data_IF_053063643974
#
_entry.id   IF_053063643974
#
_cell.length_a   1.000
_cell.length_b   1.000
_cell.length_c   1.000
_cell.angle_alpha   90.00
_cell.angle_beta   90.00
_cell.angle_gamma   90.00
#
_symmetry.space_group_name_H-M   'P 1'
#
loop_
_entity.id
_entity.type
_entity.pdbx_description
1 polymer ?
#
# COMPACT_ATOMS: atom_id res chain seq x y z
N UNK A 1 -7.52 27.65 -10.80
CA UNK A 1 -7.36 26.22 -10.83
C UNK A 1 -6.40 24.70 -10.43
N UNK A 2 -5.11 25.71 -11.18
CA UNK A 2 -3.68 24.64 -10.27
C UNK A 2 -3.88 24.98 -8.86
N UNK A 3 -4.21 25.64 -8.17
CA UNK A 3 -4.28 25.77 -6.73
C UNK A 3 -5.33 24.41 -6.01
N UNK A 4 -6.07 24.82 -7.08
CA UNK A 4 -7.38 23.79 -6.47
C UNK A 4 -6.61 21.69 -6.16
N UNK A 5 -6.26 21.71 -7.68
CA UNK A 5 -5.93 20.65 -7.97
C UNK A 5 -4.40 20.36 -7.30
N UNK A 6 -3.39 20.79 -6.53
CA UNK A 6 -2.32 20.88 -5.80
C UNK A 6 -2.87 20.35 -4.27
N UNK A 7 -4.42 21.47 -3.82
CA UNK A 7 -5.20 21.12 -3.06
C UNK A 7 -5.48 19.52 -2.64
N UNK A 8 -6.22 19.17 -3.81
CA UNK A 8 -6.74 17.87 -3.69
C UNK A 8 -5.61 16.46 -4.20
N UNK A 9 -4.68 17.08 -4.49
CA UNK A 9 -3.51 16.03 -4.97
C UNK A 9 -2.85 16.17 -3.48
N UNK A 10 -2.83 16.82 -2.74
CA UNK A 10 -2.02 17.08 -1.34
C UNK A 10 -2.83 16.35 -0.51
N UNK A 11 -4.25 16.37 -0.63
CA UNK A 11 -5.07 16.27 0.65
C UNK A 11 -5.20 14.65 0.16
N UNK A 12 -4.72 13.76 -1.01
CA UNK A 12 -5.41 12.74 -1.52
C UNK A 12 -4.10 12.14 -1.01
N UNK A 13 -3.14 12.68 -1.20
CA UNK A 13 -1.63 11.98 -0.94
C UNK A 13 -1.45 12.09 0.61
N UNK A 14 -2.13 13.13 1.40
CA UNK A 14 -1.63 12.89 3.09
C UNK A 14 -2.71 11.74 3.21
N UNK A 15 -4.18 11.07 2.54
CA UNK A 15 -5.09 10.22 3.11
C UNK A 15 -4.34 8.80 2.58
N UNK A 16 -3.60 8.94 1.45
CA UNK A 16 -3.32 7.07 1.45
C UNK A 16 -1.73 7.33 1.75
N UNK A 17 -1.06 8.08 2.27
CA UNK A 17 0.04 7.82 3.22
C UNK A 17 -0.61 7.21 4.39
N UNK A 18 -1.58 8.55 5.06
CA UNK A 18 -2.02 7.73 6.64
C UNK A 18 -2.52 6.73 6.52
N UNK A 19 -3.21 5.95 6.01
CA UNK A 19 -4.00 4.68 5.46
C UNK A 19 -2.65 3.72 5.60
N UNK A 20 -1.66 4.06 4.96
CA UNK A 20 -1.29 3.09 4.23
C UNK A 20 -0.34 2.65 5.81
N UNK A 21 0.60 3.78 5.99
CA UNK A 21 1.36 3.86 7.43
C UNK A 21 0.39 2.97 8.48
N UNK A 22 -0.97 3.81 8.90
CA UNK A 22 -1.67 3.27 9.82
C UNK A 22 -2.18 1.69 9.79
N UNK A 23 -2.27 1.09 8.67
CA UNK A 23 -2.71 -0.36 8.23
C UNK A 23 -1.77 -1.39 8.44
N UNK A 24 -0.52 -0.52 8.26
CA UNK A 24 1.13 -1.10 8.15
C UNK A 24 1.72 -1.41 9.71
N UNK A 25 1.79 -1.00 10.43
CA UNK A 25 2.19 -0.50 11.59
C UNK A 25 1.22 -0.62 12.86
N UNK A 26 0.06 -0.19 12.63
CA UNK A 26 -1.47 -0.25 13.52
C UNK A 26 -2.09 -1.45 13.52
N UNK A 27 -2.86 -1.26 12.46
CA UNK A 27 -4.31 -2.65 12.53
C UNK A 27 -3.39 -3.75 11.76
N UNK A 28 -3.16 -4.32 11.16
CA UNK A 28 -1.86 -5.60 10.81
C UNK A 28 -1.40 -6.16 11.87
N UNK A 29 -0.36 -5.72 12.57
CA UNK A 29 0.04 -6.70 13.60
C UNK A 29 -1.16 -6.50 14.56
N UNK A 30 -2.15 -5.46 14.80
CA UNK A 30 -3.38 -5.96 16.09
C UNK A 30 -4.26 -7.07 15.60
N UNK A 31 -4.11 -7.78 14.52
CA UNK A 31 -5.03 -8.75 14.05
C UNK A 31 -4.26 -9.86 15.05
N UNK A 32 -3.06 -9.83 15.36
CA UNK A 32 -2.56 -10.97 16.04
C UNK A 32 -1.89 -10.93 17.01
N UNK A 33 -2.29 -9.89 17.54
CA UNK A 33 -1.67 -9.60 19.11
C UNK A 33 -2.68 -10.56 20.26
N UNK A 34 -1.93 -10.61 21.58
CA UNK A 34 -2.51 -11.48 22.34
C UNK A 34 -3.97 -10.99 22.66
N UNK A 35 -4.33 -9.64 22.80
CA UNK A 35 -5.81 -9.40 23.07
C UNK A 35 -6.85 -9.57 22.18
N UNK A 36 -6.27 -10.02 20.89
CA UNK A 36 -7.19 -10.15 19.51
C UNK A 36 -7.38 -11.79 19.73
N UNK A 37 -6.24 -12.56 19.90
CA UNK A 37 -6.13 -14.46 19.94
C UNK A 37 -6.89 -14.25 21.51
N UNK A 38 -6.94 -13.51 22.25
CA UNK A 38 -7.64 -13.80 23.80
C UNK A 38 -9.30 -13.94 23.24
N UNK A 39 -9.89 -12.89 22.78
CA UNK A 39 -11.00 -13.10 22.24
C UNK A 39 -11.62 -14.45 21.67
N UNK A 40 -10.47 -15.09 20.68
CA UNK A 40 -10.84 -15.91 20.12
C UNK A 40 -10.60 -17.13 20.80
N UNK A 41 -10.72 -17.17 22.25
CA UNK A 41 -10.00 -18.49 23.41
C UNK A 41 -8.30 -18.59 23.62
N UNK A 42 -7.55 -17.37 22.80
CA UNK A 42 -6.61 -17.29 23.56
C UNK A 42 -5.40 -18.80 22.34
N UNK A 43 -3.91 -18.58 23.20
CA UNK A 43 -3.24 -19.57 22.52
C UNK A 43 -3.34 -20.92 22.28
N UNK A 44 -4.16 -21.35 23.36
CA UNK A 44 -4.79 -22.95 23.64
C UNK A 44 -6.06 -23.43 22.56
N UNK A 45 -6.54 -22.46 22.04
CA UNK A 45 -7.87 -22.57 20.91
C UNK A 45 -7.06 -23.16 19.71
N UNK A 46 -7.12 -24.31 19.58
CA UNK A 46 -6.21 -24.37 17.78
C UNK A 46 -6.95 -24.18 16.80
N UNK A 47 -8.22 -23.03 16.53
CA UNK A 47 -8.56 -22.34 15.65
C UNK A 47 -8.80 -20.37 16.16
N UNK A 48 -7.75 -20.07 16.77
CA UNK A 48 -7.92 -18.76 17.19
C UNK A 48 -6.83 -17.55 16.44
N UNK A 49 -6.03 -18.42 15.68
CA UNK A 49 -5.00 -17.95 14.40
C UNK A 49 -5.98 -18.04 13.25
N UNK A 50 -6.92 -19.14 13.01
CA UNK A 50 -7.80 -18.99 12.01
C UNK A 50 -8.70 -17.63 11.63
N UNK A 51 -9.08 -17.69 12.69
CA UNK A 51 -10.62 -16.51 12.84
C UNK A 51 -10.21 -14.88 12.69
N UNK A 52 -8.57 -15.16 13.75
CA UNK A 52 -7.85 -13.89 13.53
C UNK A 52 -7.30 -13.19 11.85
N UNK A 53 -6.93 -14.47 11.51
CA UNK A 53 -6.19 -14.11 10.15
C UNK A 53 -7.73 -14.29 9.16
N UNK A 54 -8.73 -14.73 9.06
CA UNK A 54 -9.94 -14.60 8.19
C UNK A 54 -10.36 -13.14 8.71
N UNK A 55 -10.56 -12.73 10.03
CA UNK A 55 -10.92 -10.80 9.92
C UNK A 55 -9.78 -10.40 9.38
N UNK A 56 -8.25 -10.20 9.63
CA UNK A 56 -7.34 -9.24 8.95
C UNK A 56 -7.99 -9.52 7.26
N UNK A 57 -8.42 -10.54 6.39
CA UNK A 57 -8.71 -10.86 5.42
C UNK A 57 -10.03 -9.75 4.80
N UNK A 58 -11.07 -9.92 5.84
CA UNK A 58 -12.15 -8.64 5.25
C UNK A 58 -11.39 -7.53 5.53
N UNK A 59 -10.70 -7.07 6.50
CA UNK A 59 -10.48 -5.60 6.45
C UNK A 59 -9.28 -5.32 5.62
N UNK A 60 -7.96 -6.37 5.40
CA UNK A 60 -7.47 -6.21 3.97
C UNK A 60 -8.09 -5.71 2.99
N UNK A 61 -9.23 -6.86 2.30
CA UNK A 61 -10.11 -6.43 1.23
C UNK A 61 -10.24 -4.77 1.41
N UNK A 62 -11.01 -4.48 2.09
CA UNK A 62 -11.09 -2.77 2.20
C UNK A 62 -10.07 -1.98 2.43
N UNK A 63 -8.85 -2.13 2.98
CA UNK A 63 -7.73 -1.70 2.64
C UNK A 63 -6.91 -1.45 1.14
N UNK A 64 -6.64 -2.33 0.86
CA UNK A 64 -6.40 -2.64 -0.73
C UNK A 64 -7.43 -1.86 -1.89
N UNK A 65 -9.38 -1.87 -1.40
CA UNK A 65 -10.10 -0.76 -2.50
C UNK A 65 -9.40 0.25 -2.23
N UNK A 66 -9.02 1.02 -1.25
CA UNK A 66 -9.12 2.22 -0.60
C UNK A 66 -7.65 2.51 -1.07
N UNK A 67 -6.39 1.89 -1.29
CA UNK A 67 -5.53 2.13 -1.54
C UNK A 67 -5.50 2.09 -3.18
N UNK A 68 -6.33 1.30 -4.13
CA UNK A 68 -6.13 1.22 -5.37
C UNK A 68 -6.95 2.70 -5.56
N UNK A 69 -7.99 3.50 -5.04
CA UNK A 69 -8.90 4.54 -5.34
C UNK A 69 -7.83 5.51 -5.01
N UNK A 70 -7.04 5.42 -4.40
CA UNK A 70 -6.15 6.91 -3.41
C UNK A 70 -4.90 6.33 -4.62
N UNK A 71 -4.27 5.37 -4.87
CA UNK A 71 -3.56 5.38 -5.91
C UNK A 71 -4.19 6.17 -7.18
N UNK A 72 -5.03 5.26 -7.98
CA UNK A 72 -5.80 5.98 -9.16
C UNK A 72 -5.95 7.26 -9.16
N UNK A 73 -6.47 8.01 -7.83
CA UNK A 73 -6.36 9.81 -7.61
C UNK A 73 -5.09 10.62 -7.90
N UNK A 74 -4.17 9.86 -7.08
CA UNK A 74 -3.14 10.14 -7.45
C UNK A 74 -2.04 10.75 -8.89
N UNK A 75 -2.73 9.58 -9.45
CA UNK A 75 -2.01 9.27 -10.76
C UNK A 75 -2.92 10.41 -11.49
N UNK A 76 -4.26 10.58 -11.42
CA UNK A 76 -5.15 11.08 -12.22
C UNK A 76 -4.40 13.02 -12.20
N UNK A 77 -4.08 12.80 -10.55
CA UNK A 77 -4.10 14.33 -10.23
C UNK A 77 -2.85 14.75 -11.11
N UNK A 78 -1.79 13.75 -10.82
CA UNK A 78 -0.53 14.17 -11.29
C UNK A 78 -0.57 14.48 -13.11
N UNK A 79 -1.54 13.93 -13.60
CA UNK A 79 -1.43 14.06 -14.96
C UNK A 79 -2.37 15.36 -15.25
N UNK A 80 -3.38 15.36 -14.91
CA UNK A 80 -3.95 16.52 -14.44
C UNK A 80 -3.21 17.68 -14.46
N UNK A 81 -2.48 17.49 -13.82
CA UNK A 81 -1.52 18.96 -13.22
C UNK A 81 -0.12 19.19 -14.65
N UNK A 82 0.01 17.97 -15.02
CA UNK A 82 0.99 18.03 -16.45
C UNK A 82 0.12 18.09 -17.44
N UNK A 83 -0.81 18.37 -17.68
CA UNK A 83 -1.64 18.67 -19.12
C UNK A 83 -1.82 20.18 -18.65
N UNK A 84 -2.40 20.54 -17.76
CA UNK A 84 -2.64 22.31 -16.96
C UNK A 84 -1.16 23.21 -17.14
N UNK A 85 -0.15 22.43 -17.17
CA UNK A 85 1.44 22.83 -17.24
C UNK A 85 2.08 22.72 -18.84
N UNK A 86 1.11 21.95 -19.58
CA UNK A 86 1.70 22.13 -21.23
C UNK A 86 2.67 20.56 -21.41
N UNK A 87 1.99 19.75 -20.51
CA UNK A 87 2.48 18.32 -20.52
C UNK A 87 3.96 18.00 -19.75
N UNK A 88 4.29 19.16 -19.35
CA UNK A 88 5.40 18.82 -18.24
C UNK A 88 5.09 17.80 -17.10
N UNK A 89 5.50 16.66 -17.40
CA UNK A 89 5.31 15.49 -16.29
C UNK A 89 6.45 15.61 -15.31
N UNK A 90 6.12 15.54 -14.27
CA UNK A 90 7.41 15.52 -12.71
C UNK A 90 7.67 14.09 -12.88
N UNK A 91 8.43 13.45 -13.86
CA UNK A 91 8.60 12.16 -13.74
C UNK A 91 8.53 11.06 -12.79
N UNK A 92 9.56 11.64 -11.80
CA UNK A 92 9.73 10.99 -10.54
C UNK A 92 8.55 11.30 -9.79
N UNK A 93 7.67 11.85 -9.63
CA UNK A 93 6.30 12.22 -8.68
C UNK A 93 5.62 10.88 -9.63
N UNK A 94 5.46 11.44 -10.92
CA UNK A 94 4.72 10.57 -11.93
C UNK A 94 5.20 8.53 -11.79
N UNK A 95 6.38 8.47 -11.79
CA UNK A 95 6.96 7.09 -12.04
C UNK A 95 6.87 6.43 -9.96
N UNK A 96 6.60 7.11 -9.20
CA UNK A 96 6.48 7.11 -7.40
C UNK A 96 5.12 7.02 -7.24
N UNK A 97 4.01 7.38 -8.21
CA UNK A 97 2.82 7.65 -8.08
C UNK A 97 2.11 5.78 -8.82
N UNK A 98 2.99 6.09 -10.00
CA UNK A 98 2.10 4.72 -11.05
C UNK A 98 3.09 3.58 -10.05
N UNK A 99 4.09 3.75 -9.51
CA UNK A 99 5.16 2.38 -8.96
C UNK A 99 4.13 2.05 -7.84
N UNK A 100 4.32 2.96 -6.90
CA UNK A 100 3.13 2.74 -5.47
C UNK A 100 1.69 1.98 -6.05
N UNK A 101 0.82 2.30 -6.99
CA UNK A 101 -0.60 2.12 -7.51
C UNK A 101 -0.26 0.33 -8.04
N UNK A 102 0.81 0.23 -8.79
CA UNK A 102 0.99 -0.93 -9.81
C UNK A 102 1.47 -1.83 -8.53
N UNK A 103 1.80 -1.41 -7.13
CA UNK A 103 2.48 -2.53 -6.11
C UNK A 103 1.24 -3.07 -5.72
N UNK A 104 0.21 -1.71 -5.28
CA UNK A 104 -1.28 -2.03 -4.59
C UNK A 104 -1.86 -2.80 -5.89
N UNK A 105 -1.79 -2.72 -6.75
CA UNK A 105 -2.68 -3.97 -7.75
C UNK A 105 -2.40 -5.21 -7.65
N UNK A 106 -0.76 -5.37 -7.70
CA UNK A 106 -0.42 -6.96 -7.49
C UNK A 106 -0.80 -7.15 -6.22
N UNK A 107 -0.75 -6.79 -4.74
CA UNK A 107 -0.62 -7.30 -3.78
C UNK A 107 -2.20 -7.62 -3.96
N UNK A 108 -3.34 -6.80 -3.94
CA UNK A 108 -4.86 -7.08 -4.53
C UNK A 108 -5.23 -8.08 -5.40
N UNK A 109 -4.41 -8.28 -6.41
CA UNK A 109 -4.92 -8.93 -7.34
C UNK A 109 -4.43 -10.30 -7.51
N UNK A 110 -3.37 -10.44 -7.16
CA UNK A 110 -2.38 -11.38 -7.02
C UNK A 110 -2.05 -12.24 -5.40
N UNK A 111 -1.59 -11.36 -5.05
CA UNK A 111 -1.17 -11.60 -3.57
C UNK A 111 -2.22 -12.19 -2.49
N UNK A 112 -3.25 -11.37 -2.60
CA UNK A 112 -4.42 -11.47 -1.63
C UNK A 112 -5.15 -13.09 -1.75
N UNK A 113 -5.58 -12.98 -3.07
CA UNK A 113 -6.24 -14.37 -2.93
C UNK A 113 -5.32 -15.21 -2.96
N UNK A 114 -4.31 -15.52 -3.57
CA UNK A 114 -3.41 -16.89 -3.02
C UNK A 114 -2.91 -17.10 -1.82
N UNK A 115 -3.02 -16.05 -1.00
CA UNK A 115 -3.22 -16.06 0.65
C UNK A 115 -4.36 -16.71 1.07
N UNK A 116 -5.72 -15.96 0.64
CA UNK A 116 -6.90 -16.95 0.98
C UNK A 116 -6.76 -18.16 0.81
N UNK A 117 -6.21 -18.60 -0.47
CA UNK A 117 -6.59 -20.07 -1.17
C UNK A 117 -5.24 -21.04 0.26
N UNK A 118 -4.33 -20.59 0.33
CA UNK A 118 -3.19 -21.22 1.45
C UNK A 118 -4.04 -20.88 2.73
N UNK A 119 -4.69 -20.12 2.98
CA UNK A 119 -5.01 -20.05 4.78
C UNK A 119 -6.42 -21.38 4.28
N UNK A 120 -7.03 -20.99 3.83
CA UNK A 120 -8.41 -22.39 3.11
C UNK A 120 -8.19 -23.50 3.55
N UNK A 121 -6.54 -23.79 2.33
CA UNK A 121 -6.08 -25.33 2.58
C UNK A 121 -5.54 -25.49 4.21
N UNK A 122 -4.77 -24.80 4.73
CA UNK A 122 -4.03 -24.97 5.79
C UNK A 122 -5.58 -25.41 6.85
N UNK A 123 -6.77 -25.20 7.01
CA UNK A 123 -7.53 -25.24 7.66
C UNK A 123 -8.69 -26.05 7.38
N UNK A 124 -8.42 -26.55 5.95
CA UNK A 124 -9.66 -27.39 5.22
C UNK A 124 -9.69 -28.71 6.17
N UNK A 125 -10.62 -29.05 7.02
CA UNK A 125 -11.53 -30.39 7.57
C UNK A 125 -10.47 -31.88 6.97
N UNK A 126 -10.63 -31.56 5.40
CA UNK A 126 -10.56 -33.10 5.00
C UNK A 126 -8.46 -32.76 4.68
N UNK A 127 -7.37 -31.53 4.34
CA UNK A 127 -6.47 -31.78 3.75
C UNK A 127 -5.73 -32.82 4.96
N UNK A 128 -4.58 -33.81 4.16
CA UNK A 128 -3.79 -34.54 5.05
C UNK A 128 -2.74 -33.21 5.49
N UNK A 129 -2.12 -34.54 6.87
CA UNK A 129 -1.02 -33.18 7.24
C UNK A 129 0.02 -33.51 5.97
N UNK A 130 0.58 -33.93 5.18
CA UNK A 130 1.86 -33.56 4.41
C UNK A 130 0.87 -32.11 3.63
N UNK A 131 -0.06 -32.09 2.97
CA UNK A 131 -0.81 -30.66 2.62
C UNK A 131 -0.81 -29.87 3.62
N UNK A 132 -1.38 -29.62 4.49
CA UNK A 132 -1.13 -28.67 5.70
C UNK A 132 0.17 -27.98 6.15
N UNK A 133 1.26 -29.17 5.84
CA UNK A 133 2.45 -28.36 6.16
C UNK A 133 3.02 -27.52 4.92
N UNK A 134 2.68 -28.19 3.37
CA UNK A 134 3.35 -27.75 2.55
C UNK A 134 2.78 -26.45 2.07
N UNK A 135 0.97 -26.51 2.72
CA UNK A 135 0.28 -25.15 2.67
C UNK A 135 1.19 -24.34 3.65
N UNK A 136 1.26 -24.35 4.62
CA UNK A 136 2.01 -24.01 5.56
C UNK A 136 3.38 -23.29 5.41
N UNK A 137 4.37 -23.54 4.71
CA UNK A 137 5.52 -23.47 4.35
C UNK A 137 5.21 -22.36 3.29
N UNK A 138 4.03 -22.74 2.24
CA UNK A 138 4.01 -21.55 1.56
C UNK A 138 3.51 -20.21 1.56
N UNK A 139 2.67 -20.81 2.74
CA UNK A 139 1.50 -19.22 3.34
C UNK A 139 2.33 -18.50 4.04
N UNK A 140 3.84 -19.07 4.75
CA UNK A 140 4.97 -18.25 5.75
C UNK A 140 5.56 -17.35 4.39
N UNK A 141 6.01 -17.98 3.50
CA UNK A 141 6.54 -17.12 2.25
C UNK A 141 5.97 -16.14 1.63
N UNK A 142 4.88 -16.37 1.53
CA UNK A 142 3.73 -15.16 0.80
C UNK A 142 3.80 -14.19 1.83
N UNK A 143 3.10 -14.43 2.96
CA UNK A 143 2.99 -13.31 3.95
C UNK A 143 4.19 -13.02 4.20
N UNK A 144 5.32 -13.05 4.20
CA UNK A 144 6.98 -12.68 4.51
C UNK A 144 6.75 -11.81 3.26
N UNK A 145 6.74 -12.17 2.20
CA UNK A 145 6.23 -11.46 0.95
C UNK A 145 5.47 -10.13 0.39
N UNK A 146 4.56 -10.72 1.31
CA UNK A 146 3.26 -9.26 1.37
C UNK A 146 3.85 -8.53 2.32
N UNK A 147 4.82 -8.98 4.09
CA UNK A 147 4.71 -7.73 4.50
C UNK A 147 6.19 -6.81 3.78
N UNK A 148 7.10 -7.58 2.92
CA UNK A 148 7.38 -6.41 2.29
C UNK A 148 7.53 -6.06 1.41
N UNK A 149 6.30 -6.34 0.67
CA UNK A 149 5.31 -5.40 -0.60
C UNK A 149 4.66 -4.13 0.21
N UNK A 150 4.28 -4.36 1.62
CA UNK A 150 3.55 -3.66 2.16
C UNK A 150 4.76 -2.54 2.42
N UNK A 151 5.58 -3.08 2.96
CA UNK A 151 6.79 -2.06 3.67
C UNK A 151 7.24 -1.03 2.29
N UNK A 152 7.61 -1.69 1.02
CA UNK A 152 7.86 -0.81 -0.05
C UNK A 152 7.11 0.46 -0.64
N UNK A 153 5.66 -0.35 -0.68
CA UNK A 153 4.50 0.17 -0.99
C UNK A 153 4.63 1.81 -0.18
N UNK A 154 4.74 1.32 1.17
CA UNK A 154 4.42 2.45 2.32
C UNK A 154 5.97 3.15 1.67
N UNK A 155 6.83 2.80 1.71
CA UNK A 155 7.85 4.03 1.14
C UNK A 155 7.89 4.86 0.33
N UNK A 156 7.30 3.82 -1.01
CA UNK A 156 6.97 5.12 -2.10
C UNK A 156 5.81 5.74 -2.03
N UNK A 157 5.05 5.45 -1.48
CA UNK A 157 3.76 6.50 -1.06
C UNK A 157 4.47 7.91 0.41
N UNK A 158 5.50 7.40 0.90
CA UNK A 158 6.03 8.70 1.77
C UNK A 158 7.12 9.47 0.83
N UNK A 159 7.98 8.52 0.11
CA UNK A 159 8.54 9.60 -1.58
C UNK A 159 7.82 10.10 -1.86
N UNK A 160 6.42 9.64 -2.89
CA UNK A 160 5.72 10.29 -3.40
C UNK A 160 5.16 11.48 -2.79
N UNK A 161 4.58 11.62 -1.27
CA UNK A 161 3.77 12.99 -0.79
C UNK A 161 5.07 13.52 -0.11
N UNK A 162 6.17 13.06 0.13
CA UNK A 162 6.95 13.97 0.37
C UNK A 162 7.60 14.71 -0.84
N UNK A 163 7.40 14.72 -2.07
CA UNK A 163 7.94 15.25 -3.31
C UNK A 163 6.28 15.89 -3.78
N UNK A 164 4.98 15.88 -3.25
CA UNK A 164 4.13 16.72 -3.44
C UNK A 164 3.79 17.82 -3.02
N UNK A 165 4.64 17.87 -1.74
CA UNK A 165 4.97 18.86 -0.35
C UNK A 165 5.85 19.57 -0.97
N UNK A 166 6.49 19.29 -1.32
CA UNK A 166 8.34 19.86 -1.70
C UNK A 166 8.00 21.15 -2.64
N UNK A 167 8.42 22.75 -2.34
CA UNK A 167 8.32 23.33 -3.63
C UNK A 167 9.38 23.00 -4.66
N UNK A 168 8.79 23.37 -5.62
CA UNK A 168 9.48 23.09 -6.75
C UNK A 168 11.08 24.38 -6.65
N UNK A 169 11.90 23.32 -7.47
CA UNK A 169 13.36 24.34 -7.14
C UNK A 169 13.10 26.03 -7.42
N UNK A 170 13.51 26.64 -6.58
CA UNK A 170 13.83 28.11 -7.32
C UNK A 170 14.65 28.23 -8.42
N UNK A 171 14.33 28.73 -9.39
CA UNK A 171 15.13 28.92 -10.56
C UNK A 171 15.91 29.96 -10.57
N UNK A 172 17.18 29.82 -10.67
CA UNK A 172 18.56 31.07 -10.01
C UNK A 172 17.71 32.23 -10.70
N UNK A 173 17.66 33.15 -9.65
CA UNK A 173 17.03 34.42 -10.48
C UNK A 173 18.40 34.47 -11.85
N UNK A 174 17.53 35.00 -12.45
CA UNK A 174 18.14 35.49 -14.39
C UNK A 174 19.21 36.40 -13.79
N UNK A 175 20.47 35.78 -14.18
CA UNK A 175 21.48 36.99 -13.78
C UNK A 175 22.04 37.75 -15.10
N UNK A 176 21.33 38.70 -15.01
CA UNK A 176 21.76 39.80 -16.38
C UNK A 176 23.26 39.81 -16.53
N UNK A 177 23.94 39.48 -15.99
CA UNK A 177 25.67 39.35 -16.21
C UNK A 177 25.80 38.23 -16.31
N UNK A 178 25.30 37.52 -16.92
CA UNK A 178 25.90 36.16 -17.08
C UNK A 178 26.03 36.34 -18.96
N UNK A 179 27.46 36.88 -19.31
CA UNK A 179 27.69 36.87 -20.94
C UNK A 179 28.08 35.48 -20.89
N UNK A 180 27.59 35.27 -22.42
CA UNK A 180 28.31 33.35 -22.91
C UNK A 180 29.50 34.06 -23.07
N UNK A 181 30.39 33.25 -22.95
CA UNK A 181 31.74 33.46 -22.84
C UNK A 181 31.68 32.13 -23.88
#
# INVERSE_FOLDING_TARGET
MLAFLRFVGTFNAALWLGMAVFFTFAVGPSFFSQEMLAIFGGDSAPFARAYAGASAMVVMKKYFLWLHVCGALAVLTTVAEAVYQGLSLKRLQTYLAMGAFLLGLAGGLWMQPRLQQLQGLKYHPTATPAQREAAGRSFSAWHAASQGGNGVMTLLIVLFFWKVISPPPRSKPHNPFQFKS
#
